data_IF_554358908063
#
_entry.id   IF_554358908063
#
_cell.length_a   1.000
_cell.length_b   1.000
_cell.length_c   1.000
_cell.angle_alpha   90.00
_cell.angle_beta   90.00
_cell.angle_gamma   90.00
#
_symmetry.space_group_name_H-M   'P 1'
#
loop_
_entity.id
_entity.type
_entity.pdbx_description
1 polymer ?
#
# COMPACT_ATOMS: atom_id res chain seq x y z
N UNK A 1 5.14 9.12 -6.61
CA UNK A 1 5.42 10.28 -5.65
C UNK A 1 4.62 11.42 -6.57
N UNK A 2 4.18 12.10 -7.44
CA UNK A 2 3.13 12.86 -8.22
C UNK A 2 1.75 12.72 -7.82
N UNK A 3 1.62 11.50 -8.46
CA UNK A 3 0.18 10.85 -8.40
C UNK A 3 0.02 10.84 -6.71
N UNK A 4 0.71 10.26 -5.79
CA UNK A 4 -0.14 10.04 -4.16
C UNK A 4 -0.27 11.50 -3.66
N UNK A 5 0.59 12.30 -4.48
CA UNK A 5 0.24 13.76 -3.78
C UNK A 5 -1.11 14.16 -3.93
N UNK A 6 -1.72 14.00 -4.96
CA UNK A 6 -2.79 14.63 -5.37
C UNK A 6 -4.06 13.66 -4.49
N UNK A 7 -3.57 12.64 -4.12
CA UNK A 7 -4.51 11.90 -3.12
C UNK A 7 -4.61 12.24 -1.51
N UNK A 8 -3.79 13.02 -1.20
CA UNK A 8 -3.20 13.25 -0.04
C UNK A 8 -4.00 14.36 0.59
N UNK A 9 -4.85 14.15 1.41
CA UNK A 9 -5.06 15.73 2.21
C UNK A 9 -4.71 16.09 3.20
N UNK A 10 -4.43 17.81 3.67
CA UNK A 10 -3.04 18.38 4.12
C UNK A 10 -3.02 17.48 5.57
N UNK A 11 -2.02 17.05 6.07
CA UNK A 11 -1.43 16.16 6.41
C UNK A 11 -0.03 17.04 7.44
N UNK A 12 0.08 18.05 7.51
CA UNK A 12 0.55 18.72 8.46
C UNK A 12 0.12 18.29 9.93
N UNK A 13 0.71 18.24 10.98
CA UNK A 13 0.09 18.07 12.55
C UNK A 13 -0.89 16.67 12.51
N UNK A 14 -0.61 15.74 11.53
CA UNK A 14 -1.22 14.76 11.34
C UNK A 14 -0.58 13.41 11.87
N UNK A 15 -1.18 12.63 12.55
CA UNK A 15 -0.63 11.16 12.93
C UNK A 15 -0.90 10.54 11.32
N UNK A 16 0.05 9.78 11.17
CA UNK A 16 -0.02 9.08 9.70
C UNK A 16 0.61 7.99 10.17
N UNK A 17 -0.07 6.56 9.26
CA UNK A 17 0.79 5.46 8.97
C UNK A 17 1.12 4.94 7.82
N UNK A 18 2.04 4.74 7.81
CA UNK A 18 2.82 4.25 6.38
C UNK A 18 2.91 2.60 6.38
N UNK A 19 2.23 2.41 6.20
CA UNK A 19 1.87 1.04 5.98
C UNK A 19 2.70 -0.01 5.13
N UNK A 20 3.32 -1.06 4.99
CA UNK A 20 4.46 -1.84 4.26
C UNK A 20 5.89 -0.98 4.15
N UNK A 21 6.26 0.25 4.61
CA UNK A 21 6.51 1.38 4.26
C UNK A 21 8.29 0.89 3.72
N UNK A 22 8.50 -0.46 3.77
CA UNK A 22 9.79 -0.62 3.11
C UNK A 22 11.24 0.38 3.58
N UNK A 23 11.85 1.16 2.52
CA UNK A 23 12.71 2.10 3.11
C UNK A 23 12.52 2.82 3.25
N UNK A 24 11.00 3.35 3.86
CA UNK A 24 10.34 4.79 3.91
C UNK A 24 10.25 6.26 2.96
N UNK A 25 10.38 5.97 1.93
CA UNK A 25 10.30 6.69 0.91
C UNK A 25 9.46 7.41 0.51
N UNK A 26 8.15 7.20 1.28
CA UNK A 26 6.56 7.85 1.67
C UNK A 26 6.63 8.25 2.63
N UNK A 27 7.23 7.35 3.84
CA UNK A 27 6.88 8.23 5.36
C UNK A 27 8.33 9.25 5.12
N UNK A 28 9.01 9.29 4.56
CA UNK A 28 10.12 10.48 4.34
C UNK A 28 9.43 11.79 3.55
N UNK A 29 8.49 11.34 3.00
CA UNK A 29 7.71 12.57 2.16
C UNK A 29 6.74 13.10 3.02
N UNK A 30 5.86 12.44 3.70
CA UNK A 30 4.97 13.06 4.48
C UNK A 30 5.42 13.57 5.73
N UNK A 31 6.32 13.18 6.42
CA UNK A 31 6.86 13.78 6.97
C UNK A 31 7.98 15.54 6.98
N UNK A 32 8.19 15.39 5.58
CA UNK A 32 8.28 17.00 4.85
C UNK A 32 7.36 17.49 4.77
N UNK A 33 6.04 17.31 4.70
CA UNK A 33 4.88 17.65 4.56
C UNK A 33 4.51 17.97 5.94
N UNK A 34 5.13 17.92 7.05
CA UNK A 34 4.78 17.96 8.07
C UNK A 34 4.00 17.37 9.62
N UNK A 35 4.11 15.76 8.65
CA UNK A 35 3.35 15.05 9.82
C UNK A 35 3.93 14.52 10.74
N UNK A 36 3.29 13.68 11.45
CA UNK A 36 4.09 12.68 12.75
C UNK A 36 4.17 11.65 12.24
N UNK A 37 4.96 10.71 11.72
CA UNK A 37 4.62 9.70 10.70
C UNK A 37 5.66 8.35 11.47
N UNK A 38 4.53 7.52 11.34
CA UNK A 38 4.58 5.82 11.97
C UNK A 38 4.89 5.03 10.74
N UNK A 39 6.16 4.27 10.20
CA UNK A 39 6.54 2.96 9.46
C UNK A 39 6.30 2.03 9.99
N UNK A 40 5.19 0.92 9.28
CA UNK A 40 5.16 -0.41 9.76
C UNK A 40 5.63 -1.07 8.73
N UNK A 41 6.98 -2.10 8.86
CA UNK A 41 6.99 -3.23 7.77
C UNK A 41 7.44 -4.30 8.44
N UNK A 42 7.02 -5.54 7.60
CA UNK A 42 7.36 -6.85 8.24
C UNK A 42 8.91 -7.26 7.95
N UNK A 43 9.73 -6.32 7.00
CA UNK A 43 11.12 -6.78 6.90
C UNK A 43 12.31 -6.07 8.04
N UNK A 44 12.79 -6.38 8.86
CA UNK A 44 13.59 -5.82 9.67
C UNK A 44 14.97 -4.95 8.58
N UNK A 45 15.23 -6.15 7.75
CA UNK A 45 16.25 -5.28 6.63
C UNK A 45 15.41 -3.85 6.04
N UNK A 46 14.43 -3.42 5.34
CA UNK A 46 13.88 -2.31 4.73
C UNK A 46 13.79 -1.41 6.06
N UNK A 47 13.38 -1.59 6.87
CA UNK A 47 13.73 -0.72 8.29
C UNK A 47 14.92 -0.10 8.66
N UNK A 48 15.86 -1.10 8.39
CA UNK A 48 16.87 -0.81 8.71
C UNK A 48 17.78 0.42 7.66
N UNK A 49 17.25 0.38 6.46
CA UNK A 49 17.53 1.27 5.22
C UNK A 49 16.54 2.62 5.79
N UNK A 50 15.57 1.92 6.47
CA UNK A 50 14.64 3.12 6.22
C UNK A 50 15.40 4.40 7.55
N UNK A 51 15.69 3.76 8.54
CA UNK A 51 16.57 4.64 9.80
C UNK A 51 17.33 4.72 9.10
N UNK A 52 18.40 4.43 8.15
CA UNK A 52 19.74 4.77 7.83
C UNK A 52 19.92 6.19 6.89
N UNK A 53 18.64 6.14 6.13
CA UNK A 53 18.38 7.01 4.83
C UNK A 53 17.35 8.21 5.23
N UNK A 54 16.52 8.00 6.38
CA UNK A 54 15.54 9.26 6.97
C UNK A 54 16.10 10.11 8.04
N UNK A 55 15.58 11.33 8.51
CA UNK A 55 15.46 12.21 9.26
C UNK A 55 15.24 11.66 10.49
N UNK A 56 15.82 12.51 11.42
CA UNK A 56 15.82 11.64 12.93
C UNK A 56 13.82 12.33 13.06
N UNK A 57 13.42 12.17 13.59
CA UNK A 57 12.00 11.67 13.96
C UNK A 57 10.79 11.01 13.47
N UNK A 58 10.67 10.42 12.33
CA UNK A 58 9.97 8.81 11.94
C UNK A 58 10.35 7.82 12.68
N UNK A 59 9.19 7.61 13.42
CA UNK A 59 9.03 6.18 13.84
C UNK A 59 8.93 5.11 13.40
N UNK A 60 10.16 4.15 13.11
CA UNK A 60 9.41 2.38 12.28
C UNK A 60 9.57 1.76 13.24
N UNK A 61 8.78 0.97 12.86
CA UNK A 61 7.99 -0.46 14.16
C UNK A 61 8.30 -1.59 13.02
N UNK A 62 9.01 -3.01 13.35
CA UNK A 62 8.44 -4.00 12.74
C UNK A 62 7.08 -5.04 13.26
N UNK A 63 6.65 -4.90 12.42
CA UNK A 63 5.01 -5.67 12.86
C UNK A 63 4.37 -6.19 11.00
N UNK A 64 3.45 -6.87 11.67
CA UNK A 64 2.91 -8.00 10.24
C UNK A 64 1.30 -6.65 10.68
N UNK A 65 0.94 -6.73 9.44
CA UNK A 65 -0.40 -5.99 9.06
C UNK A 65 -1.74 -6.94 8.74
N UNK A 66 -1.38 -7.68 8.91
CA UNK A 66 -2.31 -8.60 8.29
C UNK A 66 -3.33 -9.42 9.94
N UNK A 67 -2.71 -9.16 10.93
CA UNK A 67 -3.09 -9.83 12.23
C UNK A 67 -3.43 -8.40 13.40
N UNK A 68 -3.57 -8.89 14.61
CA UNK A 68 -4.26 -7.87 15.71
C UNK A 68 -2.87 -6.75 15.79
N UNK A 69 -2.64 -5.37 16.01
CA UNK A 69 -1.66 -4.69 15.63
C UNK A 69 -0.54 -4.48 16.88
N UNK A 70 -0.13 -5.43 17.42
CA UNK A 70 0.65 -5.45 18.79
C UNK A 70 1.90 -4.44 18.76
N UNK A 71 2.30 -3.98 17.82
CA UNK A 71 3.28 -2.59 17.35
C UNK A 71 2.09 -1.15 17.69
N UNK A 72 0.95 -1.34 17.73
CA UNK A 72 0.31 -0.38 17.77
C UNK A 72 0.22 0.13 19.37
N UNK A 73 0.36 1.48 19.64
CA UNK A 73 0.13 1.98 21.24
C UNK A 73 -1.21 2.26 21.40
N UNK A 74 -2.38 2.27 20.76
CA UNK A 74 -3.52 2.35 21.01
C UNK A 74 -4.27 3.89 20.71
N UNK A 75 -3.77 4.74 20.34
CA UNK A 75 -3.81 5.83 20.05
C UNK A 75 -4.30 6.12 18.14
N UNK A 76 -5.48 6.67 18.15
CA UNK A 76 -5.77 6.32 16.52
C UNK A 76 -5.12 7.33 15.69
N UNK A 77 -4.84 6.73 14.42
CA UNK A 77 -4.12 7.71 13.24
C UNK A 77 -5.06 8.54 13.03
N UNK A 78 -4.86 10.00 12.14
CA UNK A 78 -5.58 10.55 11.36
C UNK A 78 -5.65 10.30 9.77
N UNK A 79 -4.46 9.35 9.20
CA UNK A 79 -4.55 8.71 7.97
C UNK A 79 -3.89 7.29 8.09
N UNK A 80 -3.87 6.70 7.17
CA UNK A 80 -3.53 5.57 6.47
C UNK A 80 -2.52 5.83 5.42
N UNK A 81 -1.93 5.26 4.79
CA UNK A 81 -1.10 4.86 3.83
C UNK A 81 -0.30 3.39 3.30
N UNK A 82 -0.74 3.30 2.38
CA UNK A 82 -0.13 2.03 1.53
C UNK A 82 0.46 2.13 0.07
N UNK A 83 1.73 2.15 -0.11
CA UNK A 83 2.81 2.38 -1.29
C UNK A 83 2.69 1.39 -2.12
N UNK A 84 2.04 0.53 -3.18
CA UNK A 84 2.71 -0.44 -3.66
C UNK A 84 2.62 -1.58 -3.19
N UNK A 85 2.09 -1.99 -2.19
CA UNK A 85 2.30 -3.21 -1.23
C UNK A 85 0.75 -4.14 -1.12
N UNK A 86 -0.09 -3.58 -1.06
CA UNK A 86 -1.31 -4.57 -0.98
C UNK A 86 -1.38 -5.94 -2.05
N UNK A 87 -0.48 -5.73 -2.73
CA UNK A 87 -0.57 -6.93 -3.67
C UNK A 87 0.59 -8.04 -3.76
N UNK A 88 1.27 -7.17 -2.70
CA UNK A 88 2.25 -8.38 -2.12
C UNK A 88 1.94 -9.01 -0.76
N UNK A 89 0.48 -8.48 0.04
CA UNK A 89 0.48 -9.02 1.13
C UNK A 89 -0.68 -9.90 0.69
N UNK A 90 -1.04 -11.39 1.15
CA UNK A 90 -1.72 -12.46 1.13
C UNK A 90 -3.32 -12.08 1.28
N UNK A 91 -2.88 -11.43 2.62
CA UNK A 91 -4.12 -11.43 3.94
C UNK A 91 -4.84 -9.78 3.77
N UNK A 92 -5.67 -10.09 2.74
CA UNK A 92 -6.19 -8.35 1.97
C UNK A 92 -6.95 -7.92 3.31
N UNK A 93 -8.16 -8.77 3.41
CA UNK A 93 -9.11 -8.53 4.66
C UNK A 93 -8.48 -8.18 5.89
N UNK A 94 -7.26 -9.28 6.49
CA UNK A 94 -6.90 -8.93 7.74
C UNK A 94 -6.34 -7.22 7.65
N UNK A 95 -5.55 -7.46 6.70
CA UNK A 95 -4.76 -6.00 5.91
C UNK A 95 -5.63 -4.51 6.53
N UNK A 96 -7.11 -4.91 6.25
CA UNK A 96 -7.73 -3.64 5.55
C UNK A 96 -8.76 -3.21 7.09
N UNK A 97 -8.96 -5.03 7.75
CA UNK A 97 -9.23 -4.73 8.89
C UNK A 97 -8.40 -4.23 10.18
N UNK A 98 -7.02 -4.26 9.77
CA UNK A 98 -5.98 -3.53 10.61
C UNK A 98 -6.28 -2.27 10.37
N UNK A 99 -6.30 -1.58 9.31
CA UNK A 99 -6.15 -0.09 8.51
C UNK A 99 -7.32 0.50 9.58
N UNK A 100 -8.57 -0.13 9.40
CA UNK A 100 -9.89 0.29 10.46
C UNK A 100 -9.71 0.18 11.78
N UNK A 101 -9.19 -0.57 11.87
CA UNK A 101 -8.62 -0.45 13.64
C UNK A 101 -7.77 0.50 13.80
N UNK A 102 -7.09 0.74 13.43
CA UNK A 102 -6.23 1.58 13.57
C UNK A 102 -6.15 3.07 13.36
N UNK A 103 -7.74 3.37 12.64
CA UNK A 103 -7.67 4.67 12.00
C UNK A 103 -8.51 5.08 13.03
N UNK A 104 -8.65 6.51 13.55
CA UNK A 104 -10.11 7.14 14.09
C UNK A 104 -11.23 7.13 13.01
N UNK A 105 -12.39 7.14 13.23
CA UNK A 105 -13.17 7.28 12.86
C UNK A 105 -13.35 8.80 12.00
N UNK A 106 -13.91 8.55 10.40
CA UNK A 106 -13.45 9.62 9.59
C UNK A 106 -12.31 9.69 8.91
N UNK A 107 -11.34 9.16 9.16
CA UNK A 107 -9.87 8.94 9.18
C UNK A 107 -9.55 8.56 7.57
N UNK A 108 -8.62 8.82 6.90
CA UNK A 108 -8.56 8.32 5.61
C UNK A 108 -7.56 8.04 5.50
N UNK A 109 -7.90 6.50 4.11
CA UNK A 109 -6.58 5.52 3.92
C UNK A 109 -6.80 5.45 1.87
N UNK A 110 -5.24 5.74 1.87
CA UNK A 110 -4.88 6.27 0.63
C UNK A 110 -3.27 4.66 0.35
N UNK A 111 -4.30 4.47 -0.99
CA UNK A 111 -3.58 3.17 -1.02
C UNK A 111 -3.24 3.20 -2.81
N UNK A 112 -2.41 2.17 -3.38
CA UNK A 112 -1.76 2.52 -4.62
C UNK A 112 -1.53 0.78 -4.96
N UNK A 113 -1.60 0.34 -6.02
CA UNK A 113 -1.49 -0.91 -6.56
C UNK A 113 -0.79 -0.96 -7.81
N UNK A 114 -0.27 -1.62 -8.61
CA UNK A 114 -0.28 -2.26 -10.00
C UNK A 114 -1.87 -2.62 -10.29
N UNK A 115 -2.19 -1.45 -11.39
CA UNK A 115 -3.83 -1.86 -12.06
C UNK A 115 -4.01 -3.18 -12.56
N UNK A 116 -5.15 -3.85 -11.55
CA UNK A 116 -5.08 -5.10 -11.69
C UNK A 116 -6.13 -5.78 -13.05
N UNK A 117 -6.15 -4.82 -13.83
CA UNK A 117 -7.19 -4.61 -15.36
C UNK A 117 -6.37 -4.91 -16.51
N UNK A 118 -4.80 -4.19 -16.14
CA UNK A 118 -4.28 -4.42 -17.32
C UNK A 118 -2.73 -5.34 -16.86
N UNK A 119 -2.01 -5.77 -18.16
CA UNK A 119 -1.22 -6.61 -17.60
C UNK A 119 0.15 -5.66 -17.40
N UNK A 120 0.36 -4.78 -17.49
CA UNK A 120 1.82 -4.24 -17.27
C UNK A 120 2.16 -3.77 -18.38
N UNK A 121 3.54 -3.08 -18.31
CA UNK A 121 4.23 -2.71 -19.61
C UNK A 121 5.21 -3.82 -19.57
N UNK A 122 5.71 -3.73 -21.02
CA UNK A 122 6.80 -4.75 -21.14
C UNK A 122 7.69 -5.12 -20.30
N UNK A 123 7.86 -4.35 -19.45
CA UNK A 123 9.33 -4.07 -18.84
C UNK A 123 8.92 -4.76 -17.13
N UNK A 124 8.46 -6.12 -17.43
CA UNK A 124 8.22 -6.70 -16.21
C UNK A 124 7.06 -6.34 -14.99
N UNK A 125 6.20 -5.58 -15.20
CA UNK A 125 5.39 -4.95 -14.11
C UNK A 125 4.01 -5.55 -14.59
N UNK A 126 3.97 -7.06 -14.67
CA UNK A 126 2.44 -7.71 -15.00
C UNK A 126 1.71 -7.70 -13.61
N UNK A 127 0.50 -7.42 -13.66
CA UNK A 127 -0.71 -7.71 -12.27
C UNK A 127 -0.94 -9.03 -12.75
N UNK A 128 -0.85 -9.76 -13.50
CA UNK A 128 -1.55 -11.24 -13.21
C UNK A 128 -0.60 -12.41 -14.37
N UNK A 129 -0.39 -13.70 -14.08
CA UNK A 129 0.32 -14.69 -14.66
C UNK A 129 -0.11 -14.62 -16.17
N UNK A 130 0.39 -13.97 -17.26
CA UNK A 130 0.12 -14.00 -18.91
C UNK A 130 -0.73 -14.82 -19.10
N UNK A 131 0.05 -16.60 -19.01
CA UNK A 131 -0.80 -17.87 -19.26
C UNK A 131 -2.27 -17.93 -18.49
N UNK A 132 -2.46 -17.21 -17.22
CA UNK A 132 -3.76 -17.62 -16.88
C UNK A 132 -4.51 -16.32 -16.81
N UNK A 133 -4.48 -15.29 -17.21
CA UNK A 133 -5.32 -14.41 -17.09
C UNK A 133 -5.88 -13.68 -15.95
N UNK A 134 -6.70 -12.46 -16.34
CA UNK A 134 -6.97 -11.75 -15.25
C UNK A 134 -8.40 -12.72 -14.15
N UNK A 135 -8.88 -13.70 -14.65
CA UNK A 135 -9.51 -14.64 -13.51
C UNK A 135 -9.35 -15.12 -12.94
N UNK A 136 -7.89 -15.39 -13.19
CA UNK A 136 -6.79 -16.67 -11.69
C UNK A 136 -6.62 -15.70 -11.24
N UNK A 137 -7.57 -15.49 -9.97
CA UNK A 137 -6.82 -14.87 -8.54
C UNK A 137 -5.76 -15.57 -7.57
N UNK A 138 -4.78 -15.34 -7.02
CA UNK A 138 -3.86 -16.33 -6.51
C UNK A 138 -2.52 -15.36 -6.47
N UNK A 139 -1.63 -16.48 -5.67
CA UNK A 139 0.13 -15.64 -5.77
C UNK A 139 0.28 -16.33 -7.23
N UNK A 140 1.21 -15.82 -7.23
CA UNK A 140 2.67 -15.83 -8.85
C UNK A 140 3.20 -15.69 -8.47
N UNK A 141 4.74 -15.75 -9.55
CA UNK A 141 5.91 -15.68 -10.26
C UNK A 141 6.08 -15.50 -11.46
N UNK A 142 6.79 -14.84 -11.76
CA UNK A 142 6.85 -14.40 -13.52
C UNK A 142 8.24 -14.55 -13.95
N UNK A 143 8.92 -16.18 -13.72
CA UNK A 143 10.17 -16.03 -14.29
C UNK A 143 10.75 -15.69 -15.60
N UNK A 144 9.78 -15.54 -16.34
CA UNK A 144 10.26 -15.45 -18.13
C UNK A 144 10.10 -14.06 -18.49
N UNK A 145 9.29 -13.21 -17.73
CA UNK A 145 8.53 -11.86 -18.03
C UNK A 145 9.62 -10.66 -17.30
N UNK A 146 10.82 -10.99 -16.31
CA UNK A 146 11.12 -10.35 -16.02
C UNK A 146 12.28 -10.92 -15.09
N UNK A 147 13.78 -11.31 -15.92
CA UNK A 147 14.87 -12.08 -15.09
C UNK A 147 15.44 -11.61 -14.00
N UNK A 148 15.26 -9.88 -13.98
CA UNK A 148 16.15 -9.46 -13.28
C UNK A 148 15.00 -8.47 -11.93
N UNK A 149 13.53 -8.69 -12.10
CA UNK A 149 12.55 -8.28 -11.71
C UNK A 149 12.37 -8.46 -9.88
N UNK A 150 12.04 -8.05 -9.54
CA UNK A 150 11.41 -8.41 -7.53
C UNK A 150 10.84 -9.39 -7.99
N UNK A 151 9.27 -9.72 -9.24
CA UNK A 151 8.30 -10.37 -8.82
C UNK A 151 8.88 -12.12 -9.46
N UNK A 152 10.34 -12.45 -9.80
CA UNK A 152 10.25 -13.59 -9.50
C UNK A 152 11.06 -13.69 -7.78
N UNK A 153 11.63 -13.26 -7.51
CA UNK A 153 11.81 -13.34 -6.15
C UNK A 153 10.71 -13.32 -4.92
N UNK A 154 10.18 -12.64 -4.95
CA UNK A 154 8.92 -12.51 -3.98
C UNK A 154 7.40 -12.66 -4.31
N UNK A 155 7.36 -12.80 -6.14
CA UNK A 155 5.97 -13.15 -6.17
C UNK A 155 4.85 -11.89 -6.71
N UNK A 156 3.73 -12.58 -6.85
CA UNK A 156 2.82 -11.03 -6.13
C UNK A 156 1.25 -12.32 -6.23
N UNK A 157 0.46 -11.20 -5.47
CA UNK A 157 -1.07 -11.84 -5.34
C UNK A 157 -1.97 -10.99 -6.33
N UNK A 158 -2.21 -11.77 -7.42
CA UNK A 158 -2.92 -10.96 -8.48
C UNK A 158 -4.65 -11.29 -7.68
N UNK A 159 -5.37 -9.76 -8.03
CA UNK A 159 -6.74 -10.23 -7.00
C UNK A 159 -7.34 -8.65 -7.92
N UNK A 160 -8.40 -9.35 -8.39
CA UNK A 160 -9.67 -8.89 -9.53
C UNK A 160 -9.55 -7.36 -9.01
N UNK A 161 -10.00 -6.24 -9.92
CA UNK A 161 -10.44 -4.91 -9.15
C UNK A 161 -11.42 -5.10 -8.48
N UNK A 162 -12.28 -5.98 -8.83
CA UNK A 162 -13.79 -6.34 -7.91
C UNK A 162 -13.61 -6.65 -6.50
N UNK A 163 -12.48 -7.26 -6.13
CA UNK A 163 -11.86 -8.28 -4.90
C UNK A 163 -11.28 -7.50 -4.36
N UNK A 164 -10.26 -6.15 -4.80
CA UNK A 164 -10.02 -4.81 -4.11
C UNK A 164 -11.07 -4.29 -3.49
N UNK A 165 -12.70 -3.91 -4.60
CA UNK A 165 -13.00 -2.67 -4.17
C UNK A 165 -14.11 -3.50 -2.98
N UNK A 166 -14.81 -4.41 -3.17
CA UNK A 166 -15.53 -5.31 -2.57
C UNK A 166 -14.92 -5.26 -0.66
N UNK A 167 -13.64 -5.83 -0.90
CA UNK A 167 -12.69 -5.88 0.74
C UNK A 167 -12.60 -4.95 1.44
N UNK A 168 -12.71 -3.75 0.56
CA UNK A 168 -12.37 -2.39 0.88
C UNK A 168 -13.88 -1.74 1.55
N UNK A 169 -14.86 -1.92 0.86
CA UNK A 169 -16.17 -1.68 1.25
C UNK A 169 -16.37 -2.73 2.77
N UNK A 170 -16.56 -3.78 2.55
CA UNK A 170 -16.59 -4.61 3.67
C UNK A 170 -15.59 -4.54 5.10
N UNK A 171 -14.74 -3.77 4.77
CA UNK A 171 -14.16 -3.20 5.93
C UNK A 171 -14.20 -2.10 6.27
N UNK A 172 -14.99 -1.45 5.84
CA UNK A 172 -16.03 -0.06 6.59
C UNK A 172 -15.28 0.84 5.87
N UNK A 173 -14.28 0.91 4.66
CA UNK A 173 -13.70 2.18 4.04
C UNK A 173 -14.73 2.35 2.60
N UNK A 174 -14.98 3.46 2.97
CA UNK A 174 -15.81 4.62 2.06
C UNK A 174 -15.04 5.16 0.88
N UNK A 175 -15.12 5.04 -0.39
CA UNK A 175 -14.39 5.32 -1.13
C UNK A 175 -14.86 6.77 -1.58
N UNK A 176 -13.81 7.18 -1.68
CA UNK A 176 -13.82 9.40 -1.95
C UNK A 176 -13.62 9.35 -3.50
N UNK A 177 -12.37 8.43 -4.16
CA UNK A 177 -11.62 9.11 -4.95
C UNK A 177 -10.89 7.75 -5.61
N UNK A 178 -10.89 7.62 -7.17
CA UNK A 178 -9.93 6.44 -7.21
C UNK A 178 -8.63 7.79 -8.67
N UNK A 179 -7.60 6.97 -8.94
CA UNK A 179 -6.83 7.84 -10.05
C UNK A 179 -6.13 7.07 -10.71
N UNK A 180 -5.86 6.99 -12.22
CA UNK A 180 -5.20 6.46 -12.61
C UNK A 180 -4.45 7.36 -13.02
N UNK A 181 -3.02 7.76 -13.11
CA UNK A 181 -2.11 8.16 -13.71
C UNK A 181 -1.91 8.68 -15.22
N UNK A 182 -1.57 9.42 -15.67
CA UNK A 182 -1.95 9.43 -17.20
C UNK A 182 -0.51 8.95 -17.79
N UNK A 183 -1.10 7.38 -18.72
CA UNK A 183 -0.19 6.68 -19.43
C UNK A 183 -1.06 6.23 -20.31
N UNK A 184 -0.43 5.98 -21.87
CA UNK A 184 -1.00 4.96 -22.78
C UNK A 184 -1.64 3.77 -22.41
N UNK A 185 -1.12 2.82 -21.32
CA UNK A 185 -2.61 2.16 -20.62
C UNK A 185 -1.57 2.37 -19.05
N UNK A 186 -2.95 2.71 -18.56
CA UNK A 186 -2.96 2.72 -16.95
C UNK A 186 -2.01 1.78 -16.04
N UNK A 187 -0.84 1.93 -15.74
CA UNK A 187 0.26 1.13 -15.09
C UNK A 187 -0.73 0.85 -13.35
N UNK A 188 -0.79 1.34 -12.96
CA UNK A 188 -1.26 1.93 -11.56
C UNK A 188 -2.61 2.33 -11.36
N UNK A 189 -3.33 1.71 -10.42
CA UNK A 189 -4.52 2.40 -9.71
C UNK A 189 -4.13 3.11 -8.22
N UNK A 190 -4.61 4.12 -8.04
CA UNK A 190 -4.44 4.90 -6.83
C UNK A 190 -5.93 4.96 -6.20
N UNK A 191 -5.96 5.03 -4.95
CA UNK A 191 -7.30 5.36 -4.33
C UNK A 191 -7.44 6.04 -3.02
N UNK A 192 -7.82 6.64 -2.81
CA UNK A 192 -8.30 7.35 -1.63
C UNK A 192 -9.85 6.52 -0.46
N UNK A 193 -10.00 6.31 0.27
CA UNK A 193 -11.09 6.13 0.97
C UNK A 193 -11.45 6.40 2.54
N UNK A 194 -12.32 6.36 3.27
CA UNK A 194 -12.47 6.53 4.26
C UNK A 194 -13.20 6.09 5.47
N UNK A 195 -12.52 5.79 6.76
CA UNK A 195 -13.17 5.54 7.41
C UNK A 195 -14.63 5.67 7.79
N UNK A 196 -15.92 4.97 8.02
CA UNK A 196 -17.02 4.87 7.97
C UNK A 196 -17.15 5.36 9.65
#
# INVERSE_FOLDING_TARGET
>A
MAAHADLLPAVMGKRVLDIACGQGRLSRYLAGLGADVTGVDISAAMLDKARATGPAGITYLRGDITGHPAWWDGRPFDGCTCELALMDIDDLAGTLATVTTVLRQGGWFAASIVHPCFPGSDKGQSSWPPAEGYESEGWWTSPDHSPDGVRIRVGATHRKLSTFLNTMLDAGLDAECFVEPPAPVPTYLLWRCRRR
#
